data_IF_365768597827
#
_entry.id   IF_365768597827
#
_cell.length_a   1.000
_cell.length_b   1.000
_cell.length_c   1.000
_cell.angle_alpha   90.00
_cell.angle_beta   90.00
_cell.angle_gamma   90.00
#
_symmetry.space_group_name_H-M   'P 1'
#
loop_
_entity.id
_entity.type
_entity.pdbx_description
1 polymer ?
#
# COMPACT_ATOMS: atom_id res chain seq x y z
N UNK A 1 10.42 9.26 -2.55
CA UNK A 1 10.60 8.77 -3.43
C UNK A 1 10.10 7.23 -3.58
N UNK A 2 9.46 7.16 -4.69
CA UNK A 2 8.44 5.69 -4.52
C UNK A 2 9.82 4.57 -5.10
N UNK A 3 9.89 3.44 -5.14
CA UNK A 3 10.67 2.43 -5.77
C UNK A 3 10.71 2.47 -7.02
N UNK A 4 11.60 2.42 -7.84
CA UNK A 4 11.95 2.66 -9.09
C UNK A 4 11.36 0.91 -9.40
N UNK A 5 11.69 0.05 -9.00
CA UNK A 5 11.46 -0.95 -9.30
C UNK A 5 10.09 -1.90 -8.75
N UNK A 6 9.53 -2.66 -9.92
CA UNK A 6 8.09 -3.05 -9.55
C UNK A 6 8.06 -3.84 -8.00
N UNK A 7 6.52 -3.57 -7.44
CA UNK A 7 6.54 -3.98 -6.14
C UNK A 7 6.60 -5.80 -6.17
N UNK A 8 6.79 -6.36 -5.42
CA UNK A 8 6.77 -8.17 -5.47
C UNK A 8 5.55 -8.51 -4.82
N UNK A 9 4.56 -7.78 -5.32
CA UNK A 9 2.96 -8.12 -4.35
C UNK A 9 2.33 -9.07 -4.92
N UNK A 10 1.11 -10.16 -4.84
CA UNK A 10 0.40 -10.91 -5.18
C UNK A 10 -1.14 -9.56 -5.57
N UNK A 11 -1.96 -9.87 -6.60
CA UNK A 11 -3.15 -9.33 -6.91
C UNK A 11 -4.07 -9.19 -5.76
N UNK A 12 -4.64 -10.60 -5.40
CA UNK A 12 -5.55 -10.94 -4.45
C UNK A 12 -4.72 -10.76 -3.25
N UNK A 13 -3.38 -10.14 -2.54
CA UNK A 13 -3.11 -10.35 -1.22
C UNK A 13 -3.10 -9.27 -0.86
N UNK A 14 -3.62 -9.43 0.85
CA UNK A 14 -4.24 -8.79 1.89
C UNK A 14 -2.71 -8.09 2.85
N UNK A 15 -1.92 -7.01 2.40
CA UNK A 15 -0.86 -6.41 2.88
C UNK A 15 -0.92 -5.65 4.20
N UNK A 16 -0.36 -5.66 5.54
CA UNK A 16 -0.37 -4.72 6.52
C UNK A 16 0.11 -3.14 6.11
N UNK A 17 0.11 -2.40 6.44
CA UNK A 17 0.74 -0.87 6.44
C UNK A 17 2.24 -1.35 6.45
N UNK A 18 2.68 -2.19 7.13
CA UNK A 18 4.23 -1.91 7.09
C UNK A 18 4.82 -3.19 5.80
N UNK A 19 3.71 -3.92 5.30
CA UNK A 19 4.32 -4.86 4.43
C UNK A 19 4.58 -4.27 2.71
N UNK A 20 3.33 -2.90 2.84
CA UNK A 20 2.74 -2.04 1.81
C UNK A 20 3.61 -0.92 1.31
N UNK A 21 4.73 -0.07 2.80
CA UNK A 21 5.41 0.46 2.60
C UNK A 21 6.92 -0.11 2.65
N UNK A 22 6.93 -1.65 2.85
CA UNK A 22 8.40 -1.94 2.38
C UNK A 22 7.94 -2.54 0.97
N UNK A 23 7.06 -3.17 0.54
CA UNK A 23 7.09 -3.47 -0.90
C UNK A 23 6.88 -1.94 -1.85
N UNK A 24 6.79 -0.56 -1.43
CA UNK A 24 6.69 0.54 -2.34
C UNK A 24 8.28 1.30 -1.80
N UNK A 25 8.88 0.82 -1.06
CA UNK A 25 10.12 1.51 -0.81
C UNK A 25 9.97 2.84 0.13
N UNK A 26 8.74 3.03 0.75
CA UNK A 26 8.52 4.23 1.59
C UNK A 26 8.77 3.58 2.68
N UNK A 27 8.28 5.16 3.95
CA UNK A 27 8.16 4.86 5.34
C UNK A 27 6.51 5.11 5.66
N UNK A 28 6.38 4.30 6.61
CA UNK A 28 4.93 4.01 7.09
C UNK A 28 4.21 5.28 7.32
N UNK A 29 4.85 6.29 7.42
CA UNK A 29 4.44 7.62 7.68
C UNK A 29 3.77 8.20 6.17
N UNK A 30 4.32 7.99 5.33
CA UNK A 30 4.09 8.58 4.19
C UNK A 30 3.15 7.93 3.32
N UNK A 31 3.24 6.10 3.09
CA UNK A 31 1.77 5.46 2.88
C UNK A 31 0.79 6.08 3.79
N UNK A 32 0.92 6.36 4.94
CA UNK A 32 -0.33 6.78 5.67
C UNK A 32 -0.98 8.48 4.89
N UNK A 33 0.16 9.12 5.06
CA UNK A 33 -0.39 10.61 4.26
C UNK A 33 -1.03 10.36 3.01
N UNK A 34 -0.15 9.08 2.07
CA UNK A 34 -1.08 9.08 0.64
C UNK A 34 -2.49 8.46 1.06
N UNK A 35 -2.63 7.75 2.29
CA UNK A 35 -3.77 7.07 2.46
C UNK A 35 -4.83 7.99 2.86
N UNK A 36 -4.58 8.96 3.58
CA UNK A 36 -5.24 10.20 3.83
C UNK A 36 -5.54 11.13 2.99
N UNK A 37 -5.02 11.49 2.14
CA UNK A 37 -5.03 12.27 0.78
C UNK A 37 -6.07 11.64 0.11
N UNK A 38 -6.08 10.07 0.25
CA UNK A 38 -6.98 9.28 -0.80
C UNK A 38 -6.28 8.74 -2.17
N UNK A 39 -5.04 9.19 -2.18
CA UNK A 39 -4.14 7.99 -3.37
C UNK A 39 -4.23 6.91 -3.27
N UNK A 40 -3.93 6.29 -2.40
CA UNK A 40 -3.99 4.78 -2.22
C UNK A 40 -4.85 4.51 -1.47
N UNK A 41 -5.83 3.50 -1.65
CA UNK A 41 -7.28 3.00 -0.91
C UNK A 41 -6.87 1.50 0.11
N UNK A 42 -7.43 2.05 1.51
CA UNK A 42 -7.41 0.85 2.29
C UNK A 42 -8.29 0.47 2.73
N UNK A 43 -8.31 -0.98 3.24
CA UNK A 43 -9.46 -1.65 3.63
C UNK A 43 -9.53 -1.84 5.15
N UNK A 44 -10.19 -2.19 6.03
CA UNK A 44 -10.07 -2.65 7.71
C UNK A 44 -10.97 -4.23 8.09
N UNK A 45 -9.95 -4.55 8.56
CA UNK A 45 -10.12 -6.36 9.17
C UNK A 45 -11.21 -5.84 9.94
N UNK A 46 -12.55 -6.62 9.29
CA UNK A 46 -14.02 -7.04 10.67
C UNK A 46 -13.71 -7.34 11.99
N UNK A 47 -12.51 -7.95 12.17
CA UNK A 47 -11.89 -8.51 13.54
C UNK A 47 -11.31 -7.35 14.65
N UNK A 48 -10.04 -7.03 13.94
CA UNK A 48 -9.03 -6.29 14.47
C UNK A 48 -9.19 -4.90 14.11
N UNK A 49 -10.17 -4.12 13.61
CA UNK A 49 -9.93 -3.02 12.68
C UNK A 49 -8.84 -2.38 12.29
N UNK A 50 -7.90 -3.18 11.83
CA UNK A 50 -6.53 -3.07 11.02
C UNK A 50 -6.58 -3.18 9.81
N UNK A 51 -5.73 -1.83 9.34
CA UNK A 51 -5.52 -1.33 7.78
C UNK A 51 -5.07 -2.52 7.48
N UNK A 52 -5.48 -2.55 6.15
CA UNK A 52 -4.72 -3.44 5.21
C UNK A 52 -4.86 -2.95 3.65
N UNK A 53 -3.79 -3.20 2.94
CA UNK A 53 -4.02 -2.81 1.54
C UNK A 53 -3.84 -3.98 0.62
N UNK A 54 -4.62 -4.29 -0.33
CA UNK A 54 -4.87 -5.12 -1.30
C UNK A 54 -3.14 -5.18 -2.57
N UNK A 55 -3.01 -5.98 -3.23
CA UNK A 55 -1.65 -5.95 -3.85
C UNK A 55 -2.17 -5.19 -5.09
N UNK A 56 -3.13 -5.58 -5.58
CA UNK A 56 -3.87 -4.68 -6.71
C UNK A 56 -3.88 -2.98 -6.56
N UNK A 57 -4.09 -2.47 -5.40
CA UNK A 57 -4.31 -1.56 -4.94
C UNK A 57 -2.69 -0.81 -4.71
N UNK A 58 -1.73 -1.55 -4.53
CA UNK A 58 -0.72 -1.13 -4.46
C UNK A 58 -0.01 -1.15 -5.70
N UNK A 59 -0.05 -1.55 -6.62
CA UNK A 59 0.08 -1.97 -7.98
C UNK A 59 -0.12 -0.85 -8.65
N UNK A 60 -1.62 -0.62 -8.24
CA UNK A 60 -2.18 0.40 -9.33
C UNK A 60 -1.63 1.88 -8.45
N UNK A 61 -1.30 2.31 -7.63
CA UNK A 61 -0.64 2.99 -6.70
C UNK A 61 0.94 3.18 -7.68
N UNK A 62 1.49 2.16 -7.40
CA UNK A 62 3.31 2.14 -7.94
C UNK A 62 2.95 2.89 -9.46
N UNK A 63 2.26 2.32 -9.91
CA UNK A 63 2.09 2.59 -11.56
C UNK A 63 1.63 4.19 -12.29
N UNK A 64 0.82 4.65 -11.10
CA UNK A 64 0.45 5.85 -11.57
C UNK A 64 1.73 6.70 -10.76
N UNK A 65 2.68 6.56 -10.09
CA UNK A 65 3.83 7.14 -9.45
C UNK A 65 4.72 7.06 -10.69
N UNK A 66 4.94 6.20 -11.60
CA UNK A 66 6.38 5.88 -12.39
C UNK A 66 5.62 6.76 -13.91
#
# INVERSE_FOLDING_TARGET
>A
MITAEEPRVSLSGRYSVMQASQALGIHRNTLQKYTDCGFIKCGFRKSSKQKFYLGSEIMRFWRAQS
#
